data_IF_932557518566
#
_entry.id   IF_932557518566
#
_cell.length_a   1.000
_cell.length_b   1.000
_cell.length_c   1.000
_cell.angle_alpha   90.00
_cell.angle_beta   90.00
_cell.angle_gamma   90.00
#
_symmetry.space_group_name_H-M   'P 1'
#
loop_
_entity.id
_entity.type
_entity.pdbx_description
1 polymer ?
#
# COMPACT_ATOMS: atom_id res chain seq x y z
N UNK A 1 20.10 -31.78 -0.68
CA UNK A 1 20.27 -30.21 -0.57
C UNK A 1 19.61 -29.39 0.29
N UNK A 2 20.25 -29.25 1.13
CA UNK A 2 19.81 -28.17 2.03
C UNK A 2 19.55 -26.92 1.65
N UNK A 3 18.60 -26.47 1.51
CA UNK A 3 18.19 -24.96 1.34
C UNK A 3 18.21 -24.70 2.71
N UNK A 4 19.36 -24.09 3.66
CA UNK A 4 19.00 -23.33 5.13
C UNK A 4 18.43 -22.16 3.84
N UNK A 5 17.04 -21.54 4.27
CA UNK A 5 16.50 -20.53 4.01
C UNK A 5 16.99 -19.82 5.86
N UNK A 6 17.85 -18.97 5.80
CA UNK A 6 18.35 -17.77 6.88
C UNK A 6 17.12 -17.07 6.71
N UNK A 7 16.33 -16.92 8.12
CA UNK A 7 15.42 -16.44 8.20
C UNK A 7 15.51 -15.40 9.06
N UNK A 8 15.73 -14.47 8.38
CA UNK A 8 15.67 -13.30 9.75
C UNK A 8 14.46 -12.78 10.12
N UNK A 9 14.11 -13.10 11.15
CA UNK A 9 12.63 -12.57 11.51
C UNK A 9 13.02 -11.08 12.42
N UNK A 10 12.42 -10.13 12.57
CA UNK A 10 12.25 -8.94 13.32
C UNK A 10 11.04 -8.38 13.40
N UNK A 11 11.04 -8.12 15.14
CA UNK A 11 9.81 -7.72 15.44
C UNK A 11 10.32 -5.99 15.69
N UNK A 12 9.26 -5.34 15.17
CA UNK A 12 8.66 -4.25 15.26
C UNK A 12 7.26 -4.18 15.89
N UNK A 13 7.22 -3.44 16.96
CA UNK A 13 6.31 -2.94 18.20
C UNK A 13 5.35 -1.98 17.63
N UNK A 14 4.27 -2.06 17.26
CA UNK A 14 2.91 -1.43 17.29
C UNK A 14 2.77 -1.07 18.37
N UNK A 15 2.30 0.79 18.92
CA UNK A 15 2.08 1.25 19.80
C UNK A 15 0.35 1.05 20.08
N UNK A 16 -0.21 0.78 18.85
CA UNK A 16 -2.01 0.71 19.37
C UNK A 16 -2.67 -0.53 19.12
N UNK A 17 -3.20 -0.93 20.34
CA UNK A 17 -3.69 -2.36 20.66
C UNK A 17 -4.66 -3.32 19.79
N UNK A 18 -4.67 -4.06 18.93
CA UNK A 18 -5.61 -4.22 18.13
C UNK A 18 -6.53 -5.58 19.28
N UNK A 19 -6.20 -5.74 20.52
CA UNK A 19 -6.74 -6.78 21.07
C UNK A 19 -8.56 -5.93 21.87
N UNK A 20 -8.78 -4.82 21.42
CA UNK A 20 -10.12 -4.43 21.45
C UNK A 20 -11.25 -5.89 20.39
N UNK A 21 -11.03 -6.10 19.29
CA UNK A 21 -11.60 -6.73 18.51
C UNK A 21 -11.77 -8.45 18.29
N UNK A 22 -11.37 -8.90 19.31
CA UNK A 22 -11.81 -10.21 19.55
C UNK A 22 -12.39 -10.90 20.52
N UNK A 23 -13.40 -10.00 21.14
CA UNK A 23 -14.04 -10.91 22.46
C UNK A 23 -15.01 -11.79 22.26
N UNK A 24 -15.44 -12.34 21.25
CA UNK A 24 -16.10 -13.34 21.11
C UNK A 24 -15.71 -14.22 20.13
N UNK A 25 -14.69 -14.63 20.26
CA UNK A 25 -13.87 -15.69 18.70
C UNK A 25 -13.32 -17.27 20.00
N UNK A 26 -14.20 -17.48 20.62
CA UNK A 26 -13.62 -18.81 21.46
C UNK A 26 -13.27 -20.11 20.56
N UNK A 27 -14.36 -20.01 19.40
CA UNK A 27 -14.30 -21.03 18.30
C UNK A 27 -13.38 -20.94 17.42
N UNK A 28 -12.94 -19.85 17.15
CA UNK A 28 -12.09 -19.13 16.08
C UNK A 28 -10.36 -19.55 16.75
N UNK A 29 -10.21 -19.34 17.82
CA UNK A 29 -9.60 -19.39 18.84
C UNK A 29 -9.20 -21.06 18.78
N UNK A 30 -9.66 -21.89 19.37
CA UNK A 30 -10.08 -23.52 19.48
C UNK A 30 -9.38 -23.73 17.51
N UNK A 31 -10.24 -23.63 16.59
CA UNK A 31 -10.11 -23.87 15.35
C UNK A 31 -8.79 -23.62 14.93
N UNK A 32 -8.34 -22.05 15.08
CA UNK A 32 -7.09 -21.60 14.56
C UNK A 32 -5.55 -22.07 15.49
N UNK A 33 -6.08 -22.95 16.79
CA UNK A 33 -4.94 -23.67 17.87
C UNK A 33 -4.27 -24.62 17.02
N UNK A 34 -4.14 -25.66 16.01
CA UNK A 34 -3.62 -26.33 15.25
C UNK A 34 -2.75 -25.68 13.81
N UNK A 35 -2.86 -24.82 13.50
CA UNK A 35 -2.10 -23.73 12.45
C UNK A 35 -1.36 -23.47 13.51
N UNK A 36 -1.98 -22.02 14.71
CA UNK A 36 -0.83 -21.33 15.35
C UNK A 36 0.43 -22.41 16.07
N UNK A 37 0.03 -23.68 16.49
CA UNK A 37 1.02 -24.05 17.23
C UNK A 37 1.79 -25.14 15.72
N UNK A 38 2.15 -25.01 14.76
CA UNK A 38 2.35 -25.08 13.51
C UNK A 38 3.59 -24.15 12.96
N UNK A 39 3.04 -23.22 12.82
CA UNK A 39 3.27 -21.81 12.96
C UNK A 39 4.71 -20.45 13.59
N UNK A 40 4.36 -21.60 15.17
CA UNK A 40 4.99 -21.09 16.04
C UNK A 40 6.32 -22.04 15.98
N UNK A 41 6.04 -23.10 15.40
CA UNK A 41 7.18 -24.35 15.48
C UNK A 41 8.32 -23.80 14.27
N UNK A 42 7.86 -23.44 13.13
CA UNK A 42 8.04 -22.76 11.56
C UNK A 42 8.61 -21.25 11.78
N UNK A 43 8.18 -20.60 12.33
CA UNK A 43 8.30 -19.10 12.40
C UNK A 43 7.93 -18.41 13.83
N UNK A 44 7.43 -17.24 13.93
CA UNK A 44 7.00 -16.72 14.84
C UNK A 44 5.43 -16.67 14.64
N UNK A 45 4.54 -16.78 16.02
CA UNK A 45 3.02 -16.12 15.58
C UNK A 45 2.50 -14.68 15.86
N UNK A 46 1.79 -14.13 14.97
CA UNK A 46 1.25 -12.91 14.94
C UNK A 46 1.26 -12.56 16.47
N UNK A 47 1.71 -11.14 16.65
CA UNK A 47 1.07 -10.60 17.86
C UNK A 47 0.11 -9.13 17.13
N UNK A 48 -0.87 -8.81 18.17
CA UNK A 48 -1.17 -7.36 17.84
C UNK A 48 -0.71 -6.24 17.50
N UNK A 49 0.61 -5.73 18.16
CA UNK A 49 1.14 -5.05 18.21
C UNK A 49 2.59 -5.74 17.31
N UNK A 50 2.83 -6.36 16.79
CA UNK A 50 4.15 -6.67 16.10
C UNK A 50 3.99 -7.19 14.84
N UNK A 51 4.97 -6.47 13.44
CA UNK A 51 4.59 -6.78 12.55
C UNK A 51 5.98 -7.99 11.94
N UNK A 52 5.17 -8.90 11.46
CA UNK A 52 6.48 -10.26 11.39
C UNK A 52 6.95 -9.70 9.53
N UNK A 53 8.47 -9.63 9.48
CA UNK A 53 9.43 -9.52 8.49
C UNK A 53 10.13 -11.27 8.17
N UNK A 54 10.19 -11.47 7.35
CA UNK A 54 10.59 -12.99 6.82
C UNK A 54 11.44 -12.71 5.62
N UNK A 55 12.31 -13.28 5.32
CA UNK A 55 13.53 -12.97 4.71
C UNK A 55 14.19 -14.80 4.17
N UNK A 56 13.65 -14.82 2.94
CA UNK A 56 14.08 -16.14 2.16
C UNK A 56 14.70 -16.14 0.73
N UNK A 57 15.18 -17.19 0.45
CA UNK A 57 15.11 -17.54 -0.95
C UNK A 57 14.59 -18.83 -1.70
N UNK A 58 14.43 -18.54 -3.07
CA UNK A 58 13.71 -19.26 -3.85
C UNK A 58 14.23 -19.79 -4.86
N UNK A 59 13.99 -20.24 -6.18
CA UNK A 59 14.24 -20.37 -7.33
C UNK A 59 14.01 -18.91 -8.18
N UNK A 60 13.42 -18.31 -7.70
CA UNK A 60 12.96 -16.84 -8.21
C UNK A 60 13.84 -15.99 -8.16
N UNK A 61 14.05 -16.16 -6.71
CA UNK A 61 14.73 -14.59 -6.46
C UNK A 61 15.09 -15.14 -4.56
N UNK A 62 15.26 -13.81 -4.24
CA UNK A 62 15.02 -13.57 -2.78
C UNK A 62 13.74 -12.84 -2.35
N UNK A 63 13.44 -13.33 -1.47
CA UNK A 63 11.87 -12.73 -1.69
C UNK A 63 12.15 -11.89 0.50
N UNK A 64 11.51 -11.18 0.35
CA UNK A 64 11.09 -10.50 1.57
C UNK A 64 9.74 -10.39 1.66
N UNK A 65 8.90 -11.07 2.97
CA UNK A 65 7.65 -10.64 3.27
C UNK A 65 7.80 -9.66 4.30
N UNK A 66 6.36 -9.40 4.25
CA UNK A 66 6.10 -7.94 5.75
C UNK A 66 4.69 -8.26 5.84
N UNK A 67 4.46 -8.64 7.08
CA UNK A 67 3.20 -9.06 7.60
C UNK A 67 2.46 -8.09 8.43
N UNK A 68 2.02 -7.02 8.05
CA UNK A 68 1.58 -5.94 9.12
C UNK A 68 -0.16 -6.14 9.01
N UNK A 69 -0.81 -6.54 8.60
CA UNK A 69 -1.40 -7.51 9.24
C UNK A 69 -3.07 -5.98 9.00
N UNK A 70 -2.07 -4.88 8.34
CA UNK A 70 -3.13 -3.80 8.23
C UNK A 70 -4.68 -3.64 7.29
N UNK A 71 -4.35 -4.62 6.49
CA UNK A 71 -4.90 -4.59 5.09
C UNK A 71 -5.05 -4.43 3.48
N UNK A 72 -5.95 -5.04 2.79
CA UNK A 72 -5.19 -4.92 1.39
C UNK A 72 -5.18 -3.60 0.33
N UNK A 73 -5.78 -2.54 1.11
CA UNK A 73 -5.45 -0.71 0.49
C UNK A 73 -4.27 -0.50 1.56
N UNK A 74 -3.75 -0.39 2.90
CA UNK A 74 -3.10 -0.21 3.29
C UNK A 74 -1.46 -0.87 2.63
N UNK A 75 -1.90 -2.54 2.17
CA UNK A 75 -0.37 -3.23 1.76
C UNK A 75 -0.29 -2.47 0.49
N UNK A 76 -1.57 -2.17 -0.68
CA UNK A 76 -1.11 -1.68 -2.04
C UNK A 76 -0.27 -0.30 -1.66
N UNK A 77 -0.44 0.46 -0.61
CA UNK A 77 0.40 1.89 -1.00
C UNK A 77 1.52 1.15 0.41
N UNK A 78 1.70 0.62 0.71
CA UNK A 78 2.93 0.14 1.64
C UNK A 78 3.76 -0.68 1.00
N UNK A 79 3.70 -1.36 0.31
CA UNK A 79 4.83 -2.27 -0.92
C UNK A 79 5.33 -1.51 -1.63
N UNK A 80 4.71 -0.61 -2.76
CA UNK A 80 5.47 0.66 -3.17
C UNK A 80 5.82 2.24 -2.87
N UNK A 81 5.73 1.93 -1.43
CA UNK A 81 6.08 2.90 -0.69
C UNK A 81 7.76 2.20 -0.23
N UNK A 82 7.92 1.39 0.35
CA UNK A 82 9.06 0.43 0.44
C UNK A 82 9.88 0.43 -0.13
N UNK A 83 9.45 -0.21 -1.63
CA UNK A 83 10.11 -0.37 -2.91
C UNK A 83 11.37 0.71 -3.34
N UNK A 84 10.03 2.03 -3.07
CA UNK A 84 10.85 3.36 -3.80
C UNK A 84 11.38 3.61 -2.51
N UNK A 85 11.29 3.83 -1.42
CA UNK A 85 12.36 4.50 -0.38
C UNK A 85 13.85 3.12 -0.45
N UNK A 86 13.67 1.92 -0.50
CA UNK A 86 15.04 0.58 -0.85
C UNK A 86 15.37 1.74 -2.15
N UNK A 87 14.89 1.95 -3.32
CA UNK A 87 15.09 1.95 -4.37
C UNK A 87 16.42 3.44 -4.92
N UNK A 88 15.71 4.41 -3.62
CA UNK A 88 16.50 5.74 -3.34
C UNK A 88 17.86 5.40 -2.79
N UNK A 89 17.83 4.46 -1.65
CA UNK A 89 19.13 4.03 -1.28
C UNK A 89 20.48 3.27 -2.26
N UNK A 90 19.36 2.03 -3.32
CA UNK A 90 20.33 1.19 -3.90
C UNK A 90 19.37 1.02 -4.74
N UNK A 91 20.26 1.02 -6.36
CA UNK A 91 19.75 0.43 -7.43
C UNK A 91 18.87 -0.54 -7.14
N UNK A 92 17.75 -0.93 -7.83
CA UNK A 92 16.95 -1.87 -7.58
C UNK A 92 15.73 -2.55 -8.24
N UNK A 93 16.14 -3.04 -8.77
CA UNK A 93 14.63 -4.30 -9.78
C UNK A 93 13.41 -5.02 -8.37
N UNK A 94 12.73 -4.10 -8.14
CA UNK A 94 11.77 -5.08 -6.93
C UNK A 94 10.88 -5.52 -7.88
N UNK A 95 9.95 -6.26 -7.73
CA UNK A 95 8.72 -6.73 -7.62
C UNK A 95 7.82 -6.92 -6.40
N UNK A 96 6.73 -5.79 -6.79
CA UNK A 96 5.68 -6.02 -5.32
C UNK A 96 4.35 -7.08 -5.41
N UNK A 97 4.37 -7.41 -4.42
CA UNK A 97 3.00 -8.43 -4.54
C UNK A 97 2.60 -8.20 -3.46
N UNK A 98 0.89 -7.79 -3.26
CA UNK A 98 0.26 -7.50 -2.19
C UNK A 98 -0.95 -8.66 -1.87
N UNK A 99 -1.46 -8.90 -0.83
CA UNK A 99 -2.30 -9.44 -0.47
C UNK A 99 -3.24 -8.68 1.01
N UNK A 100 -3.88 -9.41 1.30
CA UNK A 100 -4.92 -9.22 2.46
C UNK A 100 -4.21 -9.28 3.85
N UNK A 101 -3.27 -9.98 3.79
CA UNK A 101 -2.14 -10.40 5.00
C UNK A 101 -1.32 -9.79 4.91
N UNK A 102 -0.21 -9.72 3.63
CA UNK A 102 0.94 -8.95 3.64
C UNK A 102 1.35 -8.44 2.05
N UNK A 103 2.26 -8.01 2.58
CA UNK A 103 3.73 -7.53 0.84
C UNK A 103 4.45 -8.35 0.94
N UNK A 104 5.27 -9.26 -0.60
CA UNK A 104 6.19 -9.48 -0.66
C UNK A 104 6.36 -8.65 -1.48
N UNK A 105 8.16 -8.54 -1.68
CA UNK A 105 9.47 -7.85 -2.36
C UNK A 105 9.70 -8.95 -2.88
N UNK A 106 10.21 -8.79 -4.11
CA UNK A 106 11.05 -9.80 -4.77
C UNK A 106 12.06 -9.81 -5.51
N UNK A 107 13.20 -9.73 -5.13
CA UNK A 107 14.70 -9.42 -5.68
C UNK A 107 15.53 -10.35 -5.93
N UNK A 108 16.18 -10.16 -8.00
CA UNK A 108 16.76 -10.99 -8.03
C UNK A 108 18.06 -10.89 -7.00
N UNK A 109 18.81 -9.86 -6.83
CA UNK A 109 19.72 -9.88 -5.48
C UNK A 109 19.66 -9.73 -4.34
N UNK A 110 20.68 -10.23 -3.66
CA UNK A 110 19.88 -9.88 -1.80
C UNK A 110 20.30 -8.80 -1.36
N UNK A 111 20.58 -8.10 -1.66
CA UNK A 111 21.64 -6.58 -1.43
C UNK A 111 20.38 -5.70 -1.08
N UNK A 112 19.43 -5.37 -1.97
CA UNK A 112 18.31 -4.59 -1.65
C UNK A 112 17.42 -4.93 -0.39
N UNK A 113 17.31 -6.15 -0.24
CA UNK A 113 16.24 -6.62 1.08
C UNK A 113 17.20 -6.96 2.46
N UNK A 114 18.40 -6.94 2.20
CA UNK A 114 19.43 -6.70 2.95
C UNK A 114 19.41 -5.47 3.73
N UNK A 115 19.91 -4.19 2.62
CA UNK A 115 19.36 -2.51 3.39
C UNK A 115 17.90 -2.38 3.86
N UNK A 116 17.00 -3.26 3.05
CA UNK A 116 15.67 -3.03 4.05
C UNK A 116 15.43 -3.52 5.61
N UNK A 117 16.66 -4.64 5.51
CA UNK A 117 16.51 -5.27 7.21
C UNK A 117 17.38 -4.14 7.75
N UNK A 118 18.00 -4.03 7.41
CA UNK A 118 19.79 -3.22 8.32
C UNK A 118 18.88 -1.65 8.47
N UNK A 119 18.28 -1.10 7.54
CA UNK A 119 17.55 0.49 7.71
C UNK A 119 16.15 0.18 7.86
N UNK A 120 15.78 -0.89 8.40
CA UNK A 120 14.01 -0.76 8.33
C UNK A 120 13.84 0.40 9.41
N UNK A 121 14.05 0.83 10.21
CA UNK A 121 13.54 2.16 10.95
C UNK A 121 13.36 3.64 9.65
N UNK A 122 14.41 3.44 8.88
CA UNK A 122 14.48 4.92 7.93
C UNK A 122 13.52 4.36 6.75
N UNK A 123 13.22 3.47 6.65
CA UNK A 123 12.71 2.73 5.40
C UNK A 123 10.94 3.18 5.99
N UNK A 124 10.24 2.78 7.34
CA UNK A 124 9.07 3.11 7.55
C UNK A 124 8.89 4.23 8.10
N UNK A 125 9.83 4.95 8.09
CA UNK A 125 9.68 6.69 8.89
C UNK A 125 8.05 7.16 7.68
N UNK A 126 7.52 8.06 9.46
CA UNK A 126 6.32 8.40 9.09
C UNK A 126 6.69 9.52 8.06
N UNK A 127 7.72 10.13 8.12
CA UNK A 127 7.88 11.57 7.13
C UNK A 127 7.58 11.46 5.87
N UNK A 128 6.98 12.66 5.21
CA UNK A 128 7.06 12.75 3.62
C UNK A 128 6.21 11.60 3.21
N UNK A 129 5.20 10.90 3.55
CA UNK A 129 4.16 9.68 3.53
C UNK A 129 4.25 10.19 1.96
N UNK A 130 3.07 11.44 2.10
CA UNK A 130 2.15 11.61 1.04
C UNK A 130 3.10 11.76 -0.33
N UNK A 131 4.25 12.62 -0.18
CA UNK A 131 5.00 13.17 -1.48
C UNK A 131 5.62 11.37 -1.71
N UNK A 132 6.51 10.38 -0.77
CA UNK A 132 6.49 9.45 -1.22
C UNK A 132 5.93 8.39 -2.16
N UNK A 133 4.50 8.75 -1.39
CA UNK A 133 3.59 8.20 -2.41
C UNK A 133 2.81 8.23 -3.77
N UNK A 134 3.42 9.94 -4.10
CA UNK A 134 2.93 10.45 -5.19
C UNK A 134 4.20 9.78 -6.14
N UNK A 135 5.69 9.92 -5.83
CA UNK A 135 6.51 9.38 -6.35
C UNK A 135 6.69 7.39 -7.23
N UNK A 136 6.56 7.43 -5.35
CA UNK A 136 5.67 5.38 -5.56
C UNK A 136 4.72 4.90 -6.37
N UNK A 137 3.39 5.77 -6.36
CA UNK A 137 2.29 5.18 -6.80
C UNK A 137 2.18 6.29 -8.40
N UNK A 138 1.35 5.74 -9.61
CA UNK A 138 1.39 6.78 -10.41
C UNK A 138 -0.36 7.28 -9.99
N UNK A 139 0.34 8.31 -8.97
CA UNK A 139 -1.21 9.15 -8.04
C UNK A 139 -1.73 10.18 -9.15
N UNK A 140 -1.02 10.53 -10.07
CA UNK A 140 -1.32 11.62 -11.09
C UNK A 140 -2.69 10.89 -11.89
N UNK A 141 -2.15 9.67 -11.89
CA UNK A 141 -2.96 9.48 -13.08
C UNK A 141 -4.45 8.91 -12.14
N UNK A 142 -4.38 8.10 -11.42
CA UNK A 142 -5.04 8.05 -10.25
C UNK A 142 -6.19 9.55 -10.19
N UNK A 143 -5.28 10.29 -9.45
CA UNK A 143 -6.16 11.14 -9.36
C UNK A 143 -7.15 11.98 -10.78
N UNK A 144 -6.53 11.75 -11.73
CA UNK A 144 -6.85 12.04 -13.13
C UNK A 144 -8.06 11.36 -13.63
N UNK A 145 -8.08 10.49 -13.02
CA UNK A 145 -9.22 9.33 -13.19
C UNK A 145 -10.26 9.53 -12.06
N UNK A 146 -10.09 9.41 -11.67
CA UNK A 146 -10.99 10.19 -10.37
C UNK A 146 -11.65 11.85 -9.85
N UNK A 147 -10.80 12.74 -10.78
CA UNK A 147 -11.37 13.90 -10.96
C UNK A 147 -12.50 13.77 -11.94
N UNK A 148 -12.42 12.87 -13.11
CA UNK A 148 -13.60 13.06 -13.93
C UNK A 148 -15.18 12.38 -13.22
N UNK A 149 -15.05 11.91 -12.30
CA UNK A 149 -16.38 11.22 -11.39
C UNK A 149 -16.59 12.65 -10.67
N UNK A 150 -15.76 13.59 -9.75
CA UNK A 150 -15.93 14.72 -8.82
C UNK A 150 -16.16 15.47 -9.98
N UNK A 151 -15.81 15.82 -11.43
CA UNK A 151 -16.42 16.99 -12.13
C UNK A 151 -17.56 16.38 -13.02
N UNK A 152 -17.79 15.59 -13.04
CA UNK A 152 -19.64 14.54 -13.44
C UNK A 152 -20.21 14.99 -12.39
N UNK A 153 -20.15 14.33 -10.91
CA UNK A 153 -20.55 14.95 -10.06
C UNK A 153 -21.11 16.48 -9.46
N UNK A 154 -19.85 17.60 -9.71
CA UNK A 154 -20.04 18.73 -9.57
C UNK A 154 -20.76 19.83 -10.24
N UNK A 155 -21.51 19.00 -11.71
CA UNK A 155 -22.06 19.65 -12.70
C UNK A 155 -21.01 20.63 -13.87
N UNK A 156 -19.35 20.32 -13.00
CA UNK A 156 -18.55 21.47 -14.15
C UNK A 156 -18.41 20.23 -15.86
N UNK A 157 -18.75 19.39 -15.61
CA UNK A 157 -18.88 18.78 -16.75
C UNK A 157 -20.10 18.22 -16.98
N UNK A 158 -21.18 18.88 -18.39
CA UNK A 158 -22.13 18.54 -18.53
C UNK A 158 -22.52 17.19 -19.36
N UNK A 159 -23.08 16.31 -18.79
CA UNK A 159 -23.46 14.96 -19.95
C UNK A 159 -24.24 14.99 -20.67
N UNK A 160 -25.20 15.94 -20.61
CA UNK A 160 -25.85 16.53 -22.20
C UNK A 160 -27.11 16.10 -21.57
N UNK A 161 -28.70 16.36 -22.17
CA UNK A 161 -30.05 15.76 -21.79
C UNK A 161 -30.63 14.35 -21.71
N UNK A 162 -31.47 14.27 -21.17
CA UNK A 162 -32.24 12.40 -21.36
C UNK A 162 -32.64 12.81 -22.71
N UNK A 163 -32.20 11.90 -23.48
CA UNK A 163 -32.43 11.37 -25.00
C UNK A 163 -31.14 11.96 -25.83
N UNK A 164 -30.27 13.09 -25.03
CA UNK A 164 -28.84 13.57 -26.12
C UNK A 164 -27.92 13.33 -25.35
N UNK A 165 -27.17 12.42 -24.67
CA UNK A 165 -26.32 12.40 -23.97
C UNK A 165 -25.06 12.45 -24.68
N UNK A 166 -23.72 12.98 -24.74
CA UNK A 166 -22.72 13.17 -25.06
C UNK A 166 -22.16 11.86 -25.36
N UNK A 167 -20.95 11.24 -26.20
CA UNK A 167 -20.18 10.26 -25.84
C UNK A 167 -19.50 10.05 -25.00
N UNK A 168 -19.22 9.03 -24.11
CA UNK A 168 -18.21 8.70 -23.64
C UNK A 168 -16.80 9.22 -23.41
N UNK A 169 -16.03 9.20 -25.02
CA UNK A 169 -15.00 9.64 -25.11
C UNK A 169 -14.91 11.12 -25.26
N UNK A 170 -16.22 12.01 -25.64
CA UNK A 170 -16.05 13.38 -25.28
C UNK A 170 -15.97 13.65 -24.20
N UNK A 171 -16.76 13.22 -23.11
CA UNK A 171 -16.80 13.39 -21.77
C UNK A 171 -15.45 13.35 -21.26
N UNK A 172 -14.79 12.11 -21.47
CA UNK A 172 -13.49 12.04 -20.90
C UNK A 172 -12.18 13.15 -21.39
N UNK A 173 -12.74 13.23 -22.62
CA UNK A 173 -11.92 14.66 -23.71
C UNK A 173 -11.51 15.81 -22.79
N UNK A 174 -12.89 16.10 -22.67
CA UNK A 174 -13.34 17.52 -21.58
C UNK A 174 -12.89 17.30 -20.40
N UNK A 175 -13.10 16.53 -19.49
CA UNK A 175 -12.21 15.94 -18.17
C UNK A 175 -11.10 15.98 -18.14
N UNK A 176 -10.62 15.54 -19.65
CA UNK A 176 -8.55 15.22 -18.92
C UNK A 176 -8.47 16.94 -19.50
N UNK A 177 -8.89 17.55 -20.22
CA UNK A 177 -8.41 18.77 -20.56
C UNK A 177 -8.45 19.40 -19.71
N UNK A 178 -9.54 20.10 -18.63
CA UNK A 178 -10.31 20.43 -17.47
C UNK A 178 -9.18 20.16 -16.06
N UNK A 179 -8.74 19.14 -16.42
CA UNK A 179 -7.91 18.88 -15.10
C UNK A 179 -6.50 19.14 -15.48
N UNK A 180 -5.95 19.14 -16.65
CA UNK A 180 -4.92 19.91 -16.87
C UNK A 180 -4.99 21.74 -17.09
N UNK A 181 -5.77 22.44 -17.72
CA UNK A 181 -6.04 23.51 -17.29
C UNK A 181 -5.59 23.63 -15.77
N UNK A 182 -6.73 23.29 -15.15
CA UNK A 182 -6.74 23.41 -13.44
C UNK A 182 -5.67 23.06 -12.86
N UNK A 183 -4.76 22.06 -13.48
CA UNK A 183 -3.43 21.57 -12.61
C UNK A 183 -2.44 22.98 -12.76
N UNK A 184 -2.55 23.41 -13.97
CA UNK A 184 -1.43 24.33 -14.73
C UNK A 184 -1.72 25.76 -14.00
N UNK A 185 -3.35 26.33 -13.75
CA UNK A 185 -3.55 27.62 -13.44
C UNK A 185 -4.01 27.68 -12.38
N UNK A 186 -4.73 26.92 -11.40
CA UNK A 186 -5.25 26.65 -10.06
C UNK A 186 -5.19 25.58 -9.32
N UNK A 187 -3.93 25.17 -9.19
CA UNK A 187 -3.48 23.28 -8.63
C UNK A 187 -4.30 23.63 -7.41
N UNK A 188 -4.58 24.50 -6.31
CA UNK A 188 -5.42 24.31 -5.44
C UNK A 188 -7.34 24.31 -5.63
N UNK A 189 -7.61 23.96 -7.09
CA UNK A 189 -8.64 24.30 -6.83
C UNK A 189 -9.47 23.11 -5.80
N UNK A 190 -10.48 23.02 -5.70
CA UNK A 190 -11.58 22.80 -4.76
C UNK A 190 -11.74 20.64 -5.20
N UNK A 191 -11.96 20.77 -6.49
CA UNK A 191 -12.12 19.73 -7.22
C UNK A 191 -11.00 18.63 -7.29
N UNK A 192 -10.11 19.17 -7.51
CA UNK A 192 -8.96 18.18 -7.50
C UNK A 192 -8.23 18.03 -6.64
N UNK A 193 -7.90 18.70 -4.96
CA UNK A 193 -7.95 18.96 -3.80
C UNK A 193 -9.03 17.54 -3.34
N UNK A 194 -10.39 17.35 -3.66
CA UNK A 194 -11.30 16.63 -3.14
C UNK A 194 -11.03 15.34 -3.72
N UNK A 195 -10.25 15.43 -5.18
CA UNK A 195 -10.14 14.06 -6.12
C UNK A 195 -8.90 13.34 -5.42
N UNK A 196 -8.20 14.28 -5.07
CA UNK A 196 -6.55 13.75 -4.66
C UNK A 196 -6.99 13.07 -3.38
N UNK A 197 -8.22 14.11 -2.48
CA UNK A 197 -8.31 13.17 -0.96
C UNK A 197 -9.25 11.49 -1.02
N UNK A 198 -10.28 11.70 -2.20
CA UNK A 198 -10.73 10.90 -2.51
C UNK A 198 -9.78 9.31 -3.18
N UNK A 199 -8.70 9.38 -3.78
CA UNK A 199 -7.86 8.66 -4.24
C UNK A 199 -7.10 7.93 -2.86
N UNK A 200 -6.43 8.87 -1.87
CA UNK A 200 -6.09 8.86 -0.86
C UNK A 200 -7.03 7.49 0.03
N UNK A 201 -7.79 8.19 0.32
CA UNK A 201 -8.27 8.11 1.07
C UNK A 201 -8.96 6.43 0.56
N UNK A 202 -9.73 6.59 -0.31
CA UNK A 202 -10.68 5.09 -0.59
C UNK A 202 -9.74 4.08 -1.45
N UNK A 203 -8.27 4.57 -2.10
CA UNK A 203 -7.41 3.19 -2.60
C UNK A 203 -6.63 3.30 -1.74
N UNK A 204 -6.39 3.78 -0.84
CA UNK A 204 -5.25 3.28 -0.35
C UNK A 204 -5.24 3.50 1.10
N UNK A 205 -6.12 4.28 1.72
CA UNK A 205 -6.58 4.39 3.34
C UNK A 205 -5.33 5.45 4.18
N UNK A 206 -4.75 5.93 3.54
CA UNK A 206 -3.83 6.55 3.58
C UNK A 206 -3.78 6.62 5.71
N UNK A 207 -4.73 6.90 6.37
CA UNK A 207 -4.69 7.53 7.76
C UNK A 207 -4.36 6.22 8.31
N UNK A 208 -5.09 5.08 8.28
CA UNK A 208 -4.78 3.58 8.35
C UNK A 208 -3.18 3.38 8.11
N UNK A 209 -3.04 3.71 7.23
CA UNK A 209 -1.23 3.46 6.64
C UNK A 209 -0.40 4.61 7.59
N UNK A 210 -0.71 5.61 7.73
CA UNK A 210 0.14 6.67 8.78
C UNK A 210 0.10 5.43 10.46
N UNK A 211 -1.13 5.46 10.63
CA UNK A 211 -1.36 4.57 12.01
C UNK A 211 -0.70 3.13 11.91
N UNK A 212 -0.32 2.62 11.01
CA UNK A 212 0.88 1.28 10.69
C UNK A 212 2.03 1.56 10.84
N UNK A 213 2.43 2.83 10.23
CA UNK A 213 3.78 3.66 10.57
C UNK A 213 4.19 4.05 11.91
N UNK A 214 3.48 4.23 12.48
CA UNK A 214 3.79 4.34 13.73
C UNK A 214 3.81 4.01 15.08
#
# INVERSE_FOLDING_TARGET
SETLATRVVSDFERTTPLSARIRNGHWLAEALQHTATIQAQISRCPKPDVAIVERFKSRDGYHLCIYPFAGWLVHQALGPLIASRIAKLTPATLTVTVNDYGIELLSPEPQPLEICTDRWSSIIQHDNINQDLEQALNLSELIRRQFRATARISGLIFEGYPGRQKSVRMLQTSASLLYDVLCQYDPEHVLLRQAKDDVLRDEFDVERLSETLC
#
